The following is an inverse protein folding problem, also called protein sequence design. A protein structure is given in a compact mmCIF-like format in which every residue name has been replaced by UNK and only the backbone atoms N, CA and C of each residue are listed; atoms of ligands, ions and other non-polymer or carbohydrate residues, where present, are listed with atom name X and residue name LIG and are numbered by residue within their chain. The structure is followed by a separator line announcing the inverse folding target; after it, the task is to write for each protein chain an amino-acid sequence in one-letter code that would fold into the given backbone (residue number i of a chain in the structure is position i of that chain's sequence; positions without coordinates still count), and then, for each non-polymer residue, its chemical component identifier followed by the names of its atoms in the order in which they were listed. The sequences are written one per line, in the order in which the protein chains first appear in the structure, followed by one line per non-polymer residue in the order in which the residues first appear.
data_IF_495214884362
#
_entry.id   IF_495214884362
#
_cell.length_a   1.000
_cell.length_b   1.000
_cell.length_c   1.000
_cell.angle_alpha   90.00
_cell.angle_beta   90.00
_cell.angle_gamma   90.00
#
_symmetry.space_group_name_H-M   'P 1'
#
loop_
_entity.id
_entity.type
_entity.pdbx_description
1 polymer ?
#
# COMPACT_ATOMS: atom_id res chain seq x y z
N UNK A 1 -3.16 33.19 -20.29
CA UNK A 1 -3.44 31.69 -20.15
C UNK A 1 -3.09 31.17 -19.24
N UNK A 2 -3.89 30.54 -18.17
CA UNK A 2 -3.11 29.33 -17.35
C UNK A 2 -3.02 28.05 -17.98
N UNK A 3 -1.70 27.82 -18.34
CA UNK A 3 -1.54 26.44 -18.76
C UNK A 3 -2.29 24.95 -17.39
N UNK A 4 -3.11 24.84 -18.09
CA UNK A 4 -4.03 24.09 -17.27
C UNK A 4 -2.68 22.56 -17.56
N UNK A 5 -2.03 22.26 -16.77
CA UNK A 5 -1.09 21.16 -16.56
C UNK A 5 -2.15 20.20 -16.43
N UNK A 6 -2.86 19.59 -16.88
CA UNK A 6 -3.83 18.04 -16.81
C UNK A 6 -2.72 17.46 -15.60
N UNK A 7 -3.65 17.56 -14.47
CA UNK A 7 -2.51 16.83 -13.22
C UNK A 7 -2.86 15.72 -13.56
N UNK A 8 -1.85 14.94 -13.42
CA UNK A 8 -1.95 13.19 -13.57
C UNK A 8 -2.00 12.91 -12.04
N UNK A 9 -3.34 11.85 -11.68
CA UNK A 9 -4.05 11.73 -10.57
C UNK A 9 -3.67 10.00 -10.62
N UNK A 10 -3.04 9.83 -9.06
CA UNK A 10 -2.61 8.35 -8.95
C UNK A 10 -3.41 7.88 -8.01
N UNK A 11 -4.19 7.08 -8.35
CA UNK A 11 -4.91 6.18 -7.64
C UNK A 11 -3.91 5.08 -6.38
N UNK A 12 -4.30 4.75 -5.37
CA UNK A 12 -3.44 3.47 -4.91
C UNK A 12 -4.91 3.15 -3.81
N UNK A 13 -5.53 1.35 -4.09
CA UNK A 13 -6.19 0.43 -3.14
C UNK A 13 -4.91 -0.29 -2.47
N UNK A 14 -5.07 -0.42 -1.09
CA UNK A 14 -4.28 -0.40 -0.33
C UNK A 14 -5.24 -2.10 0.14
N UNK A 15 -5.10 -2.70 -0.35
CA UNK A 15 -5.87 -4.17 0.01
C UNK A 15 -5.36 -4.93 1.04
N UNK A 16 -6.15 -5.88 1.95
CA UNK A 16 -5.44 -6.97 2.86
C UNK A 16 -4.33 -7.36 2.26
N UNK A 17 -4.62 -8.16 1.11
CA UNK A 17 -3.23 -9.36 0.46
C UNK A 17 -2.91 -8.79 -0.70
N UNK A 18 -3.43 -8.12 -1.30
CA UNK A 18 -2.81 -7.03 -2.58
C UNK A 18 -3.40 -6.06 -2.57
N UNK A 19 -2.56 -5.17 -2.74
CA UNK A 19 -2.51 -3.44 -3.06
C UNK A 19 -1.75 -3.21 -4.94
N UNK A 20 -2.84 -2.20 -5.33
CA UNK A 20 -2.67 -2.08 -6.53
C UNK A 20 -2.50 -0.28 -7.03
N UNK A 21 -1.82 0.01 -7.80
CA UNK A 21 -1.97 1.91 -8.03
C UNK A 21 -1.78 1.82 -9.67
N UNK A 22 -2.48 3.01 -9.85
CA UNK A 22 -3.23 3.11 -11.05
C UNK A 22 -2.97 4.39 -11.10
N UNK A 23 -3.05 5.26 -12.77
CA UNK A 23 -3.09 6.33 -13.25
C UNK A 23 -4.22 6.81 -13.62
N UNK A 24 -4.54 8.34 -13.54
CA UNK A 24 -5.71 8.75 -14.09
C UNK A 24 -5.03 9.53 -15.90
N UNK A 25 -5.35 9.37 -17.02
CA UNK A 25 -4.40 9.46 -18.04
C UNK A 25 -5.38 9.21 -19.30
N UNK A 26 -5.19 10.77 -20.01
CA UNK A 26 -6.36 10.54 -21.57
C UNK A 26 -7.83 9.95 -21.29
N UNK A 27 -8.40 10.43 -20.48
CA UNK A 27 -9.19 10.01 -20.04
C UNK A 27 -9.93 8.09 -19.64
N UNK A 28 -8.75 7.50 -19.18
CA UNK A 28 -8.81 6.57 -18.80
C UNK A 28 -8.25 5.80 -17.74
N UNK A 29 -8.84 5.11 -17.11
CA UNK A 29 -7.81 4.39 -15.69
C UNK A 29 -6.67 3.37 -16.69
N UNK A 30 -5.48 3.58 -15.83
CA UNK A 30 -4.46 3.16 -16.80
C UNK A 30 -3.93 1.96 -15.47
N UNK A 31 -3.66 0.52 -15.29
CA UNK A 31 -3.40 0.00 -13.95
C UNK A 31 -1.63 -0.04 -14.33
N UNK A 32 -1.23 0.55 -13.40
CA UNK A 32 0.79 0.29 -13.33
C UNK A 32 1.17 -0.46 -12.93
N UNK A 33 2.04 -1.50 -13.12
CA UNK A 33 2.82 -2.77 -12.92
C UNK A 33 3.52 -2.63 -12.59
N UNK A 34 4.08 -3.43 -11.28
CA UNK A 34 5.08 -3.38 -11.25
C UNK A 34 6.60 -3.93 -11.25
N UNK A 35 7.31 -3.81 -10.59
CA UNK A 35 8.50 -3.78 -10.99
C UNK A 35 9.01 -5.30 -11.37
N UNK A 36 8.35 -6.44 -11.22
CA UNK A 36 7.96 -8.28 -11.91
C UNK A 36 6.48 -7.69 -12.77
N UNK A 37 6.39 -7.19 -13.60
CA UNK A 37 5.19 -6.75 -14.15
C UNK A 37 3.65 -7.49 -14.09
N UNK A 38 3.81 -7.22 -13.00
CA UNK A 38 2.17 -7.43 -12.00
C UNK A 38 1.37 -6.44 -12.35
N UNK A 39 0.45 -6.53 -12.26
CA UNK A 39 -0.72 -5.76 -11.74
C UNK A 39 -1.08 -5.36 -10.52
N UNK A 40 -0.65 -6.15 -9.69
CA UNK A 40 -1.42 -6.36 -8.37
C UNK A 40 0.33 -6.53 -7.43
N UNK A 41 0.93 -6.04 -6.14
CA UNK A 41 1.92 -6.61 -5.58
C UNK A 41 0.92 -6.86 -3.95
N UNK A 42 1.71 -7.97 -3.71
CA UNK A 42 1.41 -8.34 -2.48
C UNK A 42 1.43 -7.49 -1.31
N UNK A 43 0.81 -7.42 -0.08
CA UNK A 43 0.35 -6.45 0.91
C UNK A 43 1.59 -6.90 2.02
N UNK A 44 2.66 -7.25 1.34
CA UNK A 44 3.78 -7.95 2.57
C UNK A 44 5.04 -7.59 2.62
N UNK A 45 5.32 -7.26 4.03
CA UNK A 45 6.39 -6.24 4.73
C UNK A 45 7.09 -7.55 5.01
N UNK A 46 8.46 -8.07 4.96
CA UNK A 46 9.30 -8.68 5.64
C UNK A 46 10.30 -8.19 5.89
N UNK A 47 11.22 -8.23 6.72
CA UNK A 47 12.43 -7.93 7.70
C UNK A 47 13.35 -8.67 7.77
N UNK A 48 14.63 -8.37 6.97
CA UNK A 48 15.78 -9.32 6.77
C UNK A 48 17.17 -8.47 8.12
N UNK A 49 18.24 -9.46 8.19
CA UNK A 49 19.47 -8.61 8.51
C UNK A 49 19.78 -7.43 8.16
N UNK A 50 19.80 -7.14 6.77
CA UNK A 50 20.39 -6.55 5.70
C UNK A 50 19.13 -5.46 5.12
N UNK A 51 18.01 -5.83 4.96
CA UNK A 51 17.12 -4.72 4.27
C UNK A 51 15.49 -5.47 4.70
N UNK A 52 15.14 -4.41 4.57
CA UNK A 52 13.39 -4.59 4.65
C UNK A 52 12.57 -4.71 2.66
N UNK A 53 11.98 -5.87 2.81
CA UNK A 53 11.68 -6.52 1.60
C UNK A 53 9.89 -6.20 1.72
N UNK A 54 9.38 -5.50 0.23
CA UNK A 54 7.89 -4.72 0.55
C UNK A 54 7.36 -5.70 -1.09
N UNK A 55 6.24 -6.25 -1.32
CA UNK A 55 5.74 -6.86 -2.61
C UNK A 55 6.08 -8.26 -2.45
N UNK A 56 6.44 -8.39 -4.13
CA UNK A 56 6.55 -9.95 -4.52
C UNK A 56 8.05 -10.32 -3.61
N UNK A 57 8.81 -9.66 -3.19
CA UNK A 57 10.45 -9.84 -2.61
C UNK A 57 10.17 -10.32 -1.25
N UNK A 58 9.03 -9.25 -0.67
CA UNK A 58 8.45 -9.97 1.07
C UNK A 58 7.76 -11.33 0.83
N UNK A 59 6.81 -11.73 0.24
CA UNK A 59 6.01 -13.06 -0.16
C UNK A 59 7.05 -13.95 -0.56
N UNK A 60 7.90 -13.72 -1.42
CA UNK A 60 8.99 -14.82 -1.85
C UNK A 60 9.51 -15.37 -1.10
N UNK A 61 9.75 -15.16 -0.18
CA UNK A 61 10.70 -15.21 1.16
C UNK A 61 9.91 -15.46 2.27
N UNK A 62 8.40 -15.54 2.28
CA UNK A 62 7.76 -16.13 3.80
C UNK A 62 8.07 -17.33 4.12
N UNK A 63 8.26 -19.06 3.50
CA UNK A 63 8.81 -19.98 3.97
C UNK A 63 9.62 -20.08 4.50
N UNK A 64 11.04 -19.11 4.06
CA UNK A 64 12.12 -19.31 5.07
C UNK A 64 12.04 -18.25 6.23
N UNK A 65 11.45 -17.00 6.17
CA UNK A 65 11.69 -16.30 7.02
C UNK A 65 9.92 -15.54 7.39
N UNK A 66 9.28 -16.66 8.18
CA UNK A 66 7.76 -16.57 8.26
C UNK A 66 7.55 -15.62 9.78
N UNK A 67 8.56 -16.02 10.34
CA UNK A 67 8.41 -15.17 11.81
C UNK A 67 8.15 -13.66 11.73
N UNK A 68 9.08 -12.89 10.36
CA UNK A 68 9.81 -11.92 10.29
C UNK A 68 9.01 -10.84 9.06
N UNK A 69 8.24 -11.90 8.27
CA UNK A 69 7.51 -11.94 7.44
C UNK A 69 5.90 -11.22 7.84
N UNK A 70 5.39 -9.93 7.84
CA UNK A 70 4.20 -9.34 8.64
C UNK A 70 3.07 -9.40 6.53
N UNK A 71 1.98 -9.85 6.67
CA UNK A 71 1.06 -9.88 5.96
C UNK A 71 -0.57 -9.57 6.75
N UNK A 72 -1.71 -8.96 5.99
CA UNK A 72 -2.86 -9.03 6.74
C UNK A 72 -3.29 -7.77 7.61
N UNK A 73 -1.95 -6.44 7.73
CA UNK A 73 -1.81 -6.01 8.81
C UNK A 73 -3.12 -4.98 8.58
N UNK A 74 -3.85 -4.49 7.45
CA UNK A 74 -4.88 -4.09 7.46
C UNK A 74 -6.23 -4.35 8.46
N UNK A 75 -5.94 -5.76 8.75
CA UNK A 75 -7.30 -6.47 9.35
C UNK A 75 -6.68 -5.97 11.46
N UNK A 76 -5.74 -5.61 11.73
CA UNK A 76 -5.27 -4.76 12.39
C UNK A 76 -5.70 -3.22 12.59
N UNK A 77 -5.77 -2.47 11.84
CA UNK A 77 -5.75 -1.38 11.69
C UNK A 77 -7.20 -0.63 12.52
N UNK A 78 -7.48 0.40 13.60
CA UNK A 78 -8.03 0.58 13.93
C UNK A 78 -8.82 0.04 15.19
N UNK A 79 -8.00 -1.46 15.44
CA UNK A 79 -8.62 -2.59 16.04
C UNK A 79 -7.84 -2.50 17.64
N UNK A 80 -8.58 -2.74 18.31
CA UNK A 80 -7.85 -3.19 20.10
C UNK A 80 -7.25 -4.97 19.81
N UNK A 81 -5.89 -4.66 20.84
CA UNK A 81 -5.23 -6.09 20.98
C UNK A 81 -6.38 -6.97 21.82
N UNK A 82 -6.61 -6.58 22.60
CA UNK A 82 -8.16 -7.54 23.40
C UNK A 82 -9.19 -7.74 22.46
N UNK A 83 -9.93 -7.46 21.12
CA UNK A 83 -10.76 -7.70 20.80
C UNK A 83 -10.28 -9.32 20.28
N UNK A 84 -12.23 -9.57 20.40
CA UNK A 84 -11.81 -11.60 19.86
C UNK A 84 -11.71 -11.48 18.66
N UNK A 85 -12.18 -11.08 17.47
CA UNK A 85 -10.80 -11.14 16.74
C UNK A 85 -9.65 -10.54 16.28
N UNK A 86 -8.80 -10.41 16.60
CA UNK A 86 -7.54 -9.44 16.53
C UNK A 86 -7.25 -10.89 17.20
N UNK A 87 -7.57 -11.54 18.23
CA UNK A 87 -7.16 -12.33 19.25
C UNK A 87 -7.43 -14.14 18.42
N UNK A 88 -8.59 -13.74 17.66
CA UNK A 88 -8.28 -15.38 16.81
C UNK A 88 -8.24 -14.85 15.26
N UNK A 89 -7.55 -14.03 14.94
CA UNK A 89 -6.31 -13.86 13.61
C UNK A 89 -4.79 -14.06 14.10
N UNK A 90 -5.06 -13.50 15.71
CA UNK A 90 -3.21 -14.31 15.95
C UNK A 90 -3.01 -15.24 15.69
N UNK A 91 -3.94 -16.40 15.79
CA UNK A 91 -3.65 -18.02 16.13
C UNK A 91 -3.42 -18.33 14.55
N UNK A 92 -3.51 -17.40 13.53
CA UNK A 92 -3.46 -18.13 12.09
C UNK A 92 -1.97 -17.13 11.53
N UNK A 93 -1.26 -16.33 12.21
CA UNK A 93 -0.07 -15.77 11.51
C UNK A 93 1.05 -16.28 12.14
N UNK A 94 2.20 -16.31 11.89
CA UNK A 94 3.48 -16.77 11.50
C UNK A 94 4.24 -15.85 12.58
N UNK A 95 3.91 -14.69 12.38
CA UNK A 95 4.51 -13.19 13.25
C UNK A 95 3.66 -13.26 14.60
N UNK A 96 4.60 -12.64 15.65
CA UNK A 96 4.00 -12.05 16.84
C UNK A 96 3.12 -10.75 16.93
N UNK A 97 2.42 -10.91 17.56
CA UNK A 97 1.72 -9.82 17.83
C UNK A 97 1.76 -9.55 19.41
N UNK A 98 1.87 -8.52 19.82
CA UNK A 98 1.72 -8.08 21.44
C UNK A 98 0.79 -6.57 21.78
N UNK A 99 0.36 -7.00 22.81
CA UNK A 99 -0.39 -5.30 23.63
C UNK A 99 0.65 -4.36 23.67
N UNK A 100 0.18 -3.31 23.27
CA UNK A 100 0.63 -1.97 22.87
C UNK A 100 0.45 -1.17 24.02
N UNK A 101 0.69 0.00 23.64
CA UNK A 101 -0.01 1.35 24.92
C UNK A 101 -1.55 1.41 24.06
N UNK A 102 -1.85 1.53 25.52
CA UNK A 102 -3.27 1.99 25.07
C UNK A 102 -4.69 0.89 24.21
N UNK A 103 -3.66 -0.53 24.70
CA UNK A 103 -4.56 -1.93 24.31
C UNK A 103 -4.64 -1.87 22.17
N UNK A 104 -2.96 -1.18 22.20
CA UNK A 104 -2.99 -1.68 20.32
C UNK A 104 -2.22 -2.12 20.33
N UNK A 105 -2.77 -3.32 19.26
CA UNK A 105 -1.62 -4.26 18.74
C UNK A 105 -0.57 -3.71 18.03
N UNK A 106 0.35 -4.49 18.40
CA UNK A 106 1.73 -4.35 18.21
C UNK A 106 2.27 -5.35 17.41
N UNK A 107 2.96 -5.36 16.18
CA UNK A 107 3.72 -6.38 15.54
C UNK A 107 4.86 -6.24 15.73
N UNK A 108 5.70 -7.74 16.18
CA UNK A 108 7.12 -7.89 16.34
C UNK A 108 7.86 -8.65 15.60
N UNK A 109 9.05 -7.95 15.15
CA UNK A 109 9.84 -8.48 14.23
C UNK A 109 11.11 -8.19 14.78
N UNK A 110 12.55 -9.35 14.48
CA UNK A 110 13.52 -8.95 14.44
C UNK A 110 14.13 -8.22 12.85
N UNK A 111 14.54 -6.92 13.36
CA UNK A 111 15.13 -6.50 11.82
C UNK A 111 16.64 -5.89 12.38
N UNK A 112 17.34 -6.19 11.69
CA UNK A 112 18.71 -6.08 11.98
C UNK A 112 19.72 -6.61 13.12
N UNK A 113 19.05 -7.55 13.54
CA UNK A 113 19.82 -8.59 14.71
C UNK A 113 18.56 -7.43 16.07
N UNK A 114 17.93 -6.90 16.11
CA UNK A 114 17.03 -5.98 16.77
C UNK A 114 15.16 -6.24 16.87
N UNK A 115 15.05 -6.67 18.04
CA UNK A 115 13.65 -6.66 17.83
C UNK A 115 13.04 -5.03 17.86
N UNK A 116 11.89 -5.16 17.08
CA UNK A 116 11.69 -3.95 16.79
C UNK A 116 9.92 -4.20 16.24
N UNK A 117 9.14 -3.36 17.07
CA UNK A 117 7.87 -3.02 17.19
C UNK A 117 7.04 -2.30 16.81
N UNK A 118 5.86 -2.74 15.73
CA UNK A 118 5.65 -1.66 14.32
C UNK A 118 3.68 -1.93 14.64
N UNK A 119 3.49 -0.98 14.65
CA UNK A 119 2.14 -0.31 14.51
C UNK A 119 1.47 -0.92 13.09
N UNK A 120 0.13 -1.30 12.82
CA UNK A 120 -0.35 -1.84 11.42
C UNK A 120 -0.22 -0.71 10.54
N UNK A 121 -0.29 0.21 11.03
CA UNK A 121 -0.88 1.82 10.16
C UNK A 121 0.82 1.83 9.53
N UNK A 122 2.30 1.27 10.59
CA UNK A 122 3.55 1.33 9.76
C UNK A 122 3.71 0.59 8.74
N UNK A 123 3.10 -0.64 9.11
CA UNK A 123 3.41 -1.68 7.95
C UNK A 123 2.59 -0.99 7.07
N UNK A 124 1.65 -0.80 7.11
CA UNK A 124 0.60 -0.82 5.85
C UNK A 124 1.17 1.19 5.17
N UNK A 125 2.11 1.77 5.52
CA UNK A 125 2.84 3.00 5.28
C UNK A 125 4.04 2.34 4.77
N UNK A 126 4.80 1.21 4.84
CA UNK A 126 5.99 0.46 4.04
C UNK A 126 5.03 0.08 2.59
N UNK A 127 3.88 -0.25 2.62
CA UNK A 127 3.33 -0.79 1.60
C UNK A 127 3.10 0.17 0.41
N UNK A 128 2.52 1.10 1.08
CA UNK A 128 2.13 3.00 0.80
C UNK A 128 3.29 3.71 -0.21
N UNK A 129 4.21 3.23 0.88
CA UNK A 129 5.73 3.86 0.16
C UNK A 129 5.90 2.65 -1.05
N UNK A 130 6.15 1.54 -1.72
CA UNK A 130 6.06 0.69 -2.64
C UNK A 130 5.32 0.84 -3.37
N UNK A 131 3.54 1.33 -2.96
CA UNK A 131 2.87 2.32 -4.51
C UNK A 131 3.56 3.04 -4.85
N UNK A 132 3.45 3.83 -4.00
CA UNK A 132 4.25 5.30 -4.29
C UNK A 132 5.68 5.12 -5.45
N UNK A 133 6.51 4.47 -5.42
CA UNK A 133 7.27 4.03 -5.89
C UNK A 133 7.49 3.47 -7.19
N UNK A 134 6.28 2.67 -7.59
CA UNK A 134 5.93 2.00 -8.38
C UNK A 134 5.56 3.16 -9.75
N UNK A 135 4.60 4.14 -8.83
CA UNK A 135 4.37 5.10 -9.70
C UNK A 135 4.59 6.20 -10.02
N UNK A 136 6.38 6.44 -9.15
CA UNK A 136 7.08 7.47 -9.50
C UNK A 136 8.09 6.81 -10.67
N UNK A 137 8.26 5.79 -10.85
CA UNK A 137 9.51 4.66 -12.06
C UNK A 137 8.07 5.05 -13.36
N UNK A 138 7.16 4.57 -13.08
CA UNK A 138 6.29 4.68 -14.82
C UNK A 138 5.88 5.84 -14.57
N UNK A 139 5.92 7.11 -14.40
CA UNK A 139 5.34 8.21 -14.40
C UNK A 139 7.25 9.01 -15.13
N UNK A 140 8.03 8.41 -14.48
CA UNK A 140 9.51 8.39 -15.10
C UNK A 140 9.96 7.84 -16.22
N UNK A 141 9.61 6.67 -16.36
CA UNK A 141 9.83 6.18 -17.72
C UNK A 141 9.46 6.52 -18.83
N UNK A 142 8.14 7.44 -18.48
CA UNK A 142 7.04 8.25 -19.54
C UNK A 142 7.07 10.08 -19.93
N UNK A 143 8.47 10.52 -19.03
CA UNK A 143 9.14 11.57 -18.97
C UNK A 143 8.02 12.65 -18.29
N UNK A 144 7.09 12.44 -17.92
CA UNK A 144 6.34 12.89 -17.19
C UNK A 144 6.39 13.74 -16.03
N UNK A 145 6.10 14.88 -15.99
CA UNK A 145 6.32 16.09 -14.71
C UNK A 145 5.14 15.57 -13.52
N UNK A 146 5.62 15.25 -12.66
CA UNK A 146 4.37 14.79 -11.49
C UNK A 146 4.46 15.63 -9.84
N UNK A 147 3.69 15.67 -9.20
CA UNK A 147 3.51 16.80 -7.87
C UNK A 147 3.15 15.85 -7.36
N UNK A 148 3.35 15.35 -6.08
CA UNK A 148 2.39 14.44 -4.87
C UNK A 148 1.69 15.68 -4.17
N UNK A 149 0.55 15.68 -4.24
CA UNK A 149 -1.02 16.22 -3.61
C UNK A 149 -1.27 15.33 -2.55
N UNK A 150 -0.89 16.54 -1.25
CA UNK A 150 -1.12 15.73 0.02
C UNK A 150 -3.18 15.21 0.16
N UNK A 151 -3.77 15.89 -0.73
CA UNK A 151 -5.06 16.23 -0.95
C UNK A 151 -5.58 15.46 -1.36
N UNK A 152 -6.37 14.47 -0.14
CA UNK A 152 -7.12 13.06 -0.24
C UNK A 152 -8.15 13.50 -1.04
N UNK A 153 -8.70 14.74 -1.58
CA UNK A 153 -9.06 15.00 -2.40
C UNK A 153 -8.55 15.00 -3.56
N UNK A 154 -8.77 14.29 -4.95
CA UNK A 154 -8.50 13.98 -6.32
C UNK A 154 -9.01 15.76 -7.18
N UNK A 155 -7.59 16.59 -7.40
CA UNK A 155 -8.23 17.65 -8.43
C UNK A 155 -9.49 17.40 -9.22
N UNK A 156 -10.45 17.66 -8.89
CA UNK A 156 -11.61 17.91 -10.08
C UNK A 156 -11.38 18.25 -11.40
N UNK A 157 -11.56 16.59 -12.45
CA UNK A 157 -11.05 17.11 -13.82
C UNK A 157 -12.17 17.79 -14.38
N UNK A 158 -11.37 19.05 -15.12
CA UNK A 158 -12.17 19.71 -15.64
C UNK A 158 -12.56 19.50 -17.21
N UNK A 159 -13.02 19.03 -17.19
CA UNK A 159 -14.19 18.49 -19.23
C UNK A 159 -15.19 19.28 -20.01
N UNK A 160 -14.76 19.97 -21.18
CA UNK A 160 -15.36 20.59 -21.58
C UNK A 160 -16.02 21.65 -20.37
N UNK A 161 -15.11 22.47 -19.80
CA UNK A 161 -15.13 23.61 -18.85
C UNK A 161 -16.10 23.35 -17.61
N UNK A 162 -16.57 21.71 -17.14
CA UNK A 162 -17.34 21.47 -16.35
C UNK A 162 -16.38 20.18 -15.42
N UNK A 163 -16.56 20.68 -14.14
CA UNK A 163 -15.72 19.93 -13.24
C UNK A 163 -16.09 18.49 -12.91
N UNK A 164 -15.87 17.64 -14.34
CA UNK A 164 -16.60 16.18 -13.64
C UNK A 164 -15.63 15.46 -12.40
N UNK A 165 -16.20 14.80 -11.42
CA UNK A 165 -15.56 14.02 -10.83
C UNK A 165 -16.04 12.20 -10.74
N UNK A 166 -15.45 11.79 -11.67
CA UNK A 166 -15.27 10.65 -12.63
C UNK A 166 -15.44 9.57 -11.33
N UNK A 167 -16.36 8.39 -11.07
CA UNK A 167 -16.12 7.56 -10.05
C UNK A 167 -15.04 6.81 -9.70
N UNK A 168 -13.76 7.15 -9.95
CA UNK A 168 -12.14 6.60 -10.07
C UNK A 168 -12.24 5.45 -9.26
N UNK A 169 -12.33 5.56 -8.09
CA UNK A 169 -12.31 4.77 -6.53
C UNK A 169 -12.55 3.62 -6.80
N UNK A 170 -14.50 3.35 -7.59
CA UNK A 170 -14.93 2.16 -7.82
C UNK A 170 -14.28 1.31 -8.86
N UNK A 171 -13.59 2.43 -10.40
CA UNK A 171 -12.80 1.66 -11.35
C UNK A 171 -11.54 1.13 -11.24
N UNK A 172 -10.89 1.73 -9.86
CA UNK A 172 -9.43 1.20 -9.68
C UNK A 172 -9.75 -0.19 -8.31
N UNK A 173 -10.92 -0.10 -7.27
CA UNK A 173 -11.59 -1.43 -6.75
C UNK A 173 -11.99 -2.27 -7.60
N UNK A 174 -12.71 -2.40 -8.86
CA UNK A 174 -12.72 -3.23 -9.43
C UNK A 174 -12.20 -3.81 -9.99
N UNK A 175 -10.67 -3.16 -10.36
CA UNK A 175 -9.29 -4.04 -10.96
C UNK A 175 -8.67 -4.64 -9.92
N UNK A 176 -8.88 -4.76 -8.48
CA UNK A 176 -8.01 -5.26 -6.93
C UNK A 176 -8.91 -6.23 -6.60
N UNK A 177 -10.41 -6.67 -6.91
CA UNK A 177 -11.07 -7.75 -6.91
C UNK A 177 -10.60 -9.24 -7.64
#
# INVERSE_FOLDING_TARGET
MANHREGLAIGIDLGTTYSCVAVWQNERVEIIVNDQGNRTTPSFVAFTPAERLVGDAAKNQVARNATNSVFDAKRLIGRRFSDPSVQSDINLWSFKVIEGPGDKPMIVVNYKGVEKHFAAEEISSMVLKKMREIAEAYLASRGLDWRFSEHLSFPPVVKDGHVVRPNWVSQILSFCE
#
